data_IF_173276312716
#
_entry.id   IF_173276312716
#
_cell.length_a   1.000
_cell.length_b   1.000
_cell.length_c   1.000
_cell.angle_alpha   90.00
_cell.angle_beta   90.00
_cell.angle_gamma   90.00
#
_symmetry.space_group_name_H-M   'P 1'
#
loop_
_entity.id
_entity.type
_entity.pdbx_description
1 polymer ?
#
# COMPACT_ATOMS: atom_id res chain seq x y z
N UNK A 1 37.32 25.51 -19.93
CA UNK A 1 36.87 24.73 -21.21
C UNK A 1 35.87 23.73 -20.43
N UNK A 2 36.40 22.72 -19.64
CA UNK A 2 35.52 21.79 -18.71
C UNK A 2 34.47 22.33 -18.07
N UNK A 3 34.40 23.51 -17.17
CA UNK A 3 33.17 23.85 -17.10
C UNK A 3 32.12 24.26 -18.15
N UNK A 4 32.14 24.85 -18.95
CA UNK A 4 31.16 25.11 -19.88
C UNK A 4 31.03 23.72 -20.25
N UNK A 5 31.65 22.80 -20.78
CA UNK A 5 31.64 21.92 -21.44
C UNK A 5 30.13 20.83 -20.47
N UNK A 6 30.73 20.92 -18.97
CA UNK A 6 29.30 20.54 -18.35
C UNK A 6 28.16 21.18 -18.31
N UNK A 7 28.11 22.22 -18.27
CA UNK A 7 26.86 23.03 -18.62
C UNK A 7 26.18 22.74 -19.68
N UNK A 8 26.61 22.78 -21.30
CA UNK A 8 26.45 22.51 -22.22
C UNK A 8 25.76 20.94 -22.18
N UNK A 9 26.53 19.87 -21.90
CA UNK A 9 26.06 18.66 -21.72
C UNK A 9 24.95 18.60 -20.70
N UNK A 10 24.49 19.04 -19.62
CA UNK A 10 23.19 19.09 -19.14
C UNK A 10 22.28 19.86 -19.63
N UNK A 11 22.39 21.14 -20.38
CA UNK A 11 21.66 21.78 -21.05
C UNK A 11 21.33 21.14 -22.17
N UNK A 12 22.11 19.90 -22.86
CA UNK A 12 21.68 18.98 -24.07
C UNK A 12 20.77 17.80 -23.14
N UNK A 13 21.21 17.05 -22.33
CA UNK A 13 20.07 16.50 -21.43
C UNK A 13 18.73 17.17 -20.73
N UNK A 14 18.90 17.94 -20.68
CA UNK A 14 17.59 18.40 -20.55
C UNK A 14 16.51 18.87 -21.58
N UNK A 15 17.00 19.20 -23.23
CA UNK A 15 16.62 18.85 -23.98
C UNK A 15 16.08 17.66 -25.04
N UNK A 16 17.07 16.97 -25.05
CA UNK A 16 16.60 15.53 -25.32
C UNK A 16 16.14 14.64 -24.73
N UNK A 17 15.80 15.10 -22.92
CA UNK A 17 15.02 13.99 -22.48
C UNK A 17 13.56 14.88 -22.31
N UNK A 18 13.65 16.02 -23.07
CA UNK A 18 11.87 16.72 -22.89
C UNK A 18 11.70 17.72 -21.53
N UNK A 19 12.74 17.73 -20.42
CA UNK A 19 12.74 18.33 -19.20
C UNK A 19 11.85 19.65 -19.95
N UNK A 20 12.65 20.40 -20.54
CA UNK A 20 12.71 21.97 -20.95
C UNK A 20 10.88 21.82 -21.68
N UNK A 21 10.50 21.16 -22.59
CA UNK A 21 9.28 21.27 -23.56
C UNK A 21 8.69 21.16 -22.10
N UNK A 22 8.86 19.81 -21.64
CA UNK A 22 7.57 19.53 -20.09
C UNK A 22 7.51 21.19 -19.43
N UNK A 23 8.30 21.61 -19.03
CA UNK A 23 7.98 22.57 -17.61
C UNK A 23 7.79 24.23 -18.89
N UNK A 24 8.44 24.18 -20.59
CA UNK A 24 7.58 25.09 -20.50
C UNK A 24 6.51 24.67 -20.64
N UNK A 25 5.35 23.92 -21.78
CA UNK A 25 4.39 23.82 -21.48
C UNK A 25 3.55 23.97 -20.34
N UNK A 26 3.67 23.77 -18.99
CA UNK A 26 3.16 23.86 -17.54
C UNK A 26 3.24 25.61 -17.42
N UNK A 27 4.32 26.24 -17.72
CA UNK A 27 4.52 27.68 -17.49
C UNK A 27 3.08 28.23 -18.88
N UNK A 28 3.09 28.19 -19.67
CA UNK A 28 2.35 28.29 -21.01
C UNK A 28 0.69 28.19 -20.18
N UNK A 29 0.56 27.32 -19.97
CA UNK A 29 -0.58 26.54 -19.85
C UNK A 29 -1.18 27.38 -17.95
N UNK A 30 0.26 27.61 -17.32
CA UNK A 30 -0.35 28.87 -15.86
C UNK A 30 -0.47 30.47 -16.47
N UNK A 31 0.36 30.74 -17.45
CA UNK A 31 -0.14 31.70 -18.30
C UNK A 31 -1.33 32.04 -19.10
N UNK A 32 -1.81 31.15 -19.82
CA UNK A 32 -2.78 30.92 -20.26
C UNK A 32 -4.39 30.88 -19.34
N UNK A 33 -4.10 30.76 -17.81
CA UNK A 33 -5.45 30.63 -17.06
C UNK A 33 -5.94 32.38 -16.65
N UNK A 34 -7.33 32.27 -17.36
CA UNK A 34 -7.82 33.77 -17.58
C UNK A 34 -8.11 33.59 -15.75
N UNK A 35 -8.21 32.86 -14.85
CA UNK A 35 -8.30 33.12 -13.46
C UNK A 35 -6.69 32.52 -13.33
N UNK A 36 -5.97 33.63 -12.24
CA UNK A 36 -4.77 32.84 -11.92
C UNK A 36 -5.21 31.85 -10.67
N UNK A 37 -4.64 31.05 -10.34
CA UNK A 37 -4.71 29.71 -9.27
C UNK A 37 -4.27 30.82 -8.21
N UNK A 38 -4.92 30.54 -6.97
CA UNK A 38 -4.42 30.93 -5.43
C UNK A 38 -3.26 30.38 -5.05
N UNK A 39 -2.73 29.00 -6.04
CA UNK A 39 -1.81 28.57 -5.52
C UNK A 39 -0.64 28.18 -6.68
N UNK A 40 -0.09 29.23 -7.80
CA UNK A 40 0.81 28.91 -8.98
C UNK A 40 1.88 27.67 -8.50
N UNK A 41 2.63 27.13 -7.31
CA UNK A 41 3.38 25.74 -6.98
C UNK A 41 2.03 24.87 -7.70
N UNK A 42 1.29 24.65 -6.86
CA UNK A 42 0.33 23.56 -7.00
C UNK A 42 -0.10 23.48 -8.14
N UNK A 43 -0.62 24.53 -8.50
CA UNK A 43 -0.76 24.36 -10.24
C UNK A 43 0.67 23.22 -11.40
N UNK A 44 1.49 24.24 -10.99
CA UNK A 44 2.73 23.23 -11.49
C UNK A 44 2.93 21.66 -11.14
N UNK A 45 3.08 21.58 -9.93
CA UNK A 45 2.73 20.71 -9.48
C UNK A 45 1.84 19.59 -9.71
N UNK A 46 0.52 19.86 -9.74
CA UNK A 46 -0.53 18.80 -10.27
C UNK A 46 0.12 19.25 -12.09
N UNK A 47 -0.13 19.83 -12.38
CA UNK A 47 0.01 19.87 -14.10
C UNK A 47 1.46 18.40 -14.19
N UNK A 48 2.35 18.51 -13.35
CA UNK A 48 3.68 17.78 -13.71
C UNK A 48 3.56 16.38 -13.26
N UNK A 49 2.30 16.01 -13.13
CA UNK A 49 2.03 14.95 -12.17
C UNK A 49 2.14 14.28 -10.83
N UNK A 50 2.57 15.84 -9.82
CA UNK A 50 2.81 15.37 -8.84
C UNK A 50 1.59 15.16 -7.99
N UNK A 51 0.94 14.67 -6.50
CA UNK A 51 -0.14 14.46 -5.93
C UNK A 51 -0.48 16.10 -5.18
N UNK A 52 -1.36 16.61 -5.22
CA UNK A 52 -1.82 17.90 -4.31
C UNK A 52 -1.85 17.18 -2.92
N UNK A 53 -1.44 18.34 -1.76
CA UNK A 53 -1.22 18.22 -0.49
C UNK A 53 -2.81 17.83 -0.30
N UNK A 54 -4.30 18.27 -0.92
CA UNK A 54 -5.03 17.16 -0.13
C UNK A 54 -5.06 15.42 -0.82
N UNK A 55 -4.65 15.68 -1.29
CA UNK A 55 -4.53 13.79 -2.23
C UNK A 55 -3.39 12.87 -1.85
N UNK A 56 -2.51 13.94 -1.29
CA UNK A 56 -1.54 13.11 -0.75
C UNK A 56 -2.07 12.84 1.05
N UNK A 57 -2.47 14.24 1.40
CA UNK A 57 -3.38 13.36 3.33
C UNK A 57 -4.26 12.31 2.94
N UNK A 58 -4.96 12.38 1.78
CA UNK A 58 -5.80 11.38 1.89
C UNK A 58 -5.29 10.31 1.58
N UNK A 59 -4.31 9.55 1.42
CA UNK A 59 -3.78 8.54 0.71
C UNK A 59 -2.92 7.90 1.79
N UNK A 60 -2.06 9.06 2.85
CA UNK A 60 -2.15 8.69 3.70
C UNK A 60 -2.92 8.08 5.10
N UNK A 61 -4.28 8.98 4.86
CA UNK A 61 -5.20 8.60 5.70
C UNK A 61 -5.85 7.08 5.49
N UNK A 62 -5.88 7.01 4.51
CA UNK A 62 -6.31 5.04 3.49
C UNK A 62 -5.14 4.66 3.69
N UNK A 63 -4.07 5.16 4.02
CA UNK A 63 -2.79 3.67 4.09
C UNK A 63 -2.63 3.02 5.92
N UNK A 64 -3.43 4.57 6.44
CA UNK A 64 -3.18 3.84 8.05
C UNK A 64 -4.40 3.19 8.25
N UNK A 65 -6.00 3.53 7.74
CA UNK A 65 -6.81 2.43 7.81
C UNK A 65 -6.98 1.31 7.07
N UNK A 66 -6.22 0.87 5.92
CA UNK A 66 -5.77 -0.35 5.91
C UNK A 66 -5.07 -1.08 6.30
N UNK A 67 -3.57 -0.38 7.08
CA UNK A 67 -3.05 -1.06 8.15
C UNK A 67 -3.57 -1.50 9.22
N UNK A 68 -4.32 -0.59 10.02
CA UNK A 68 -5.28 -1.06 10.92
C UNK A 68 -6.34 -2.00 10.84
N UNK A 69 -6.91 -1.80 9.64
CA UNK A 69 -8.13 -3.42 8.74
C UNK A 69 -7.32 -4.54 9.03
N UNK A 70 -6.25 -4.82 8.35
CA UNK A 70 -4.79 -5.42 8.15
C UNK A 70 -4.47 -6.12 9.23
N UNK A 71 -4.58 -5.22 10.39
CA UNK A 71 -3.87 -5.96 11.85
C UNK A 71 -5.00 -6.61 12.61
N UNK A 72 -6.00 -5.81 12.11
CA UNK A 72 -7.68 -6.61 12.71
C UNK A 72 -7.58 -7.94 12.26
N UNK A 73 -8.03 -7.98 11.09
CA UNK A 73 -8.20 -8.87 10.45
C UNK A 73 -7.09 -10.38 10.88
N UNK A 74 -5.82 -10.14 10.50
CA UNK A 74 -4.31 -10.69 10.83
C UNK A 74 -4.58 -11.27 12.53
N UNK A 75 -5.41 -10.21 13.44
CA UNK A 75 -5.31 -10.91 14.64
C UNK A 75 -6.53 -12.08 14.95
N UNK A 76 -7.64 -11.38 14.20
CA UNK A 76 -8.64 -12.53 13.83
C UNK A 76 -8.73 -13.66 13.58
N UNK A 77 -8.05 -13.95 12.69
CA UNK A 77 -7.38 -14.90 11.37
C UNK A 77 -6.40 -15.88 12.47
N UNK A 78 -5.75 -15.31 13.52
CA UNK A 78 -4.77 -16.12 13.97
C UNK A 78 -5.48 -16.97 15.28
N UNK A 79 -6.80 -16.07 16.01
CA UNK A 79 -7.45 -16.34 16.54
C UNK A 79 -8.56 -17.82 16.75
N UNK A 80 -9.08 -17.46 14.91
CA UNK A 80 -9.60 -18.69 14.53
C UNK A 80 -9.07 -20.06 14.13
N UNK A 81 -7.51 -19.50 13.73
CA UNK A 81 -6.85 -20.86 13.32
C UNK A 81 -6.59 -21.07 14.74
N UNK A 82 -6.12 -20.76 16.06
CA UNK A 82 -6.17 -21.64 17.45
C UNK A 82 -7.26 -22.16 17.84
N UNK A 83 -8.40 -21.63 17.91
CA UNK A 83 -9.68 -22.50 18.01
C UNK A 83 -10.32 -23.82 17.43
N UNK A 84 -9.96 -23.53 15.90
CA UNK A 84 -9.94 -24.84 15.23
C UNK A 84 -8.86 -25.62 15.51
N UNK A 85 -7.51 -25.52 15.73
CA UNK A 85 -6.81 -26.40 16.19
C UNK A 85 -7.24 -27.18 17.87
N UNK A 86 -8.11 -26.41 18.70
CA UNK A 86 -7.71 -27.04 19.87
C UNK A 86 -8.95 -27.80 19.55
N UNK A 87 -10.23 -27.19 18.95
CA UNK A 87 -11.38 -28.34 18.09
C UNK A 87 -10.91 -29.81 17.80
N UNK A 88 -10.06 -29.48 16.51
CA UNK A 88 -9.39 -30.58 16.44
C UNK A 88 -8.76 -31.16 17.18
N UNK A 89 -8.28 -31.07 18.29
CA UNK A 89 -7.19 -31.54 18.96
C UNK A 89 -8.32 -32.55 20.50
N UNK A 90 -9.38 -31.30 20.54
CA UNK A 90 -10.55 -32.24 21.21
C UNK A 90 -11.31 -33.03 20.59
N UNK A 91 -11.23 -33.11 19.33
CA UNK A 91 -12.10 -34.64 18.71
C UNK A 91 -11.41 -35.82 18.63
N UNK A 92 -10.12 -35.35 18.35
CA UNK A 92 -9.19 -36.75 18.57
C UNK A 92 -9.15 -37.20 19.74
N UNK A 93 -9.18 -36.39 20.55
CA UNK A 93 -9.05 -37.28 22.08
C UNK A 93 -10.69 -37.85 22.30
N UNK A 94 -11.53 -37.33 21.66
CA UNK A 94 -12.80 -38.05 22.10
C UNK A 94 -12.88 -39.36 21.34
N UNK A 95 -12.28 -39.12 20.24
CA UNK A 95 -12.69 -40.31 19.09
C UNK A 95 -11.68 -41.69 19.69
N UNK A 96 -10.47 -41.36 20.66
CA UNK A 96 -9.59 -42.01 20.78
C UNK A 96 -9.99 -42.91 22.72
N UNK A 97 -10.85 -41.99 22.88
CA UNK A 97 -11.86 -42.54 24.19
C UNK A 97 -12.95 -42.81 24.08
N UNK A 98 -13.38 -43.04 22.74
CA UNK A 98 -14.81 -43.73 22.66
C UNK A 98 -14.12 -45.34 22.18
N UNK A 99 -13.05 -45.62 21.66
CA UNK A 99 -12.80 -46.68 21.01
C UNK A 99 -11.95 -47.94 22.45
N UNK A 100 -11.64 -47.04 23.59
CA UNK A 100 -11.07 -47.64 25.16
C UNK A 100 -12.52 -47.97 25.64
N UNK A 101 -13.57 -47.50 26.15
CA UNK A 101 -14.70 -47.98 26.40
C UNK A 101 -15.82 -49.21 26.12
N UNK A 102 -15.29 -49.48 24.73
CA UNK A 102 -15.51 -50.62 24.13
C UNK A 102 -14.78 -51.73 24.05
N UNK A 103 -14.28 -51.84 24.49
CA UNK A 103 -12.92 -52.66 24.99
C UNK A 103 -12.75 -53.33 26.43
N UNK A 104 -13.99 -53.41 27.07
CA UNK A 104 -14.08 -54.15 28.58
C UNK A 104 -14.41 -55.80 28.61
N UNK A 105 -13.80 -56.54 28.71
CA UNK A 105 -13.56 -58.01 28.49
C UNK A 105 -15.23 -58.31 29.25
N UNK A 106 -16.31 -59.51 28.63
CA UNK A 106 -17.20 -59.82 29.46
C UNK A 106 -16.40 -61.22 29.73
N UNK A 107 -15.44 -60.93 30.91
CA UNK A 107 -15.79 -62.46 32.23
C UNK A 107 -16.81 -62.96 32.29
N UNK A 108 -17.42 -64.50 32.05
CA UNK A 108 -17.34 -65.11 32.53
C UNK A 108 -17.90 -66.84 31.96
N UNK A 109 -17.52 -67.53 32.46
CA UNK A 109 -17.37 -69.13 32.64
C UNK A 109 -16.57 -70.10 31.72
#
# INVERSE_FOLDING_TARGET
MEKEAKKEAFRKYLESSGVLDALTKVLVALYEQNDKPSSAIGFIQHRLGGPTLPEYEKLQAEMSDLQIKYKELLAEHQETCRELEELRNSQSVAASKEMIDKESPMDEL
#
